data_IF_611375379727
#
_entry.id   IF_611375379727
#
_cell.length_a   1.000
_cell.length_b   1.000
_cell.length_c   1.000
_cell.angle_alpha   90.00
_cell.angle_beta   90.00
_cell.angle_gamma   90.00
#
_symmetry.space_group_name_H-M   'P 1'
#
loop_
_entity.id
_entity.type
_entity.pdbx_description
1 polymer ?
#
# COMPACT_ATOMS: atom_id res chain seq x y z
N UNK A 1 -3.68 -0.21 29.93
CA UNK A 1 -5.37 -0.80 29.25
C UNK A 1 -5.34 -0.18 27.95
N UNK A 2 -4.61 0.35 27.21
CA UNK A 2 -4.46 0.75 26.19
C UNK A 2 -3.57 0.73 24.74
N UNK A 3 -2.69 -0.69 25.13
CA UNK A 3 -2.66 -1.21 23.45
C UNK A 3 -3.98 -1.74 22.61
N UNK A 4 -5.41 -1.75 23.37
CA UNK A 4 -6.14 -2.36 22.07
C UNK A 4 -6.21 -1.40 21.19
N UNK A 5 -6.73 0.29 21.80
CA UNK A 5 -7.22 1.44 21.07
C UNK A 5 -6.05 2.09 20.44
N UNK A 6 -4.69 1.74 20.37
CA UNK A 6 -3.69 1.96 20.05
C UNK A 6 -3.88 1.45 18.41
N UNK A 7 -4.34 0.32 17.99
CA UNK A 7 -4.79 -0.44 16.73
C UNK A 7 -5.85 0.63 15.52
N UNK A 8 -6.85 0.83 16.91
CA UNK A 8 -7.72 1.45 16.17
C UNK A 8 -7.65 3.02 15.33
N UNK A 9 -6.85 3.63 16.84
CA UNK A 9 -6.53 4.94 16.44
C UNK A 9 -5.65 4.88 15.10
N UNK A 10 -4.84 4.31 14.82
CA UNK A 10 -3.57 4.17 13.82
C UNK A 10 -4.57 3.81 12.42
N UNK A 11 -5.65 3.05 12.71
CA UNK A 11 -6.78 2.23 11.76
C UNK A 11 -7.11 3.92 10.87
N UNK A 12 -7.76 4.11 11.96
CA UNK A 12 -8.38 5.89 11.83
C UNK A 12 -7.17 7.04 11.00
N UNK A 13 -6.07 6.91 11.29
CA UNK A 13 -4.92 7.95 11.07
C UNK A 13 -4.82 7.96 9.40
N UNK A 14 -5.08 6.59 9.26
CA UNK A 14 -4.63 5.76 7.95
C UNK A 14 -5.48 5.88 7.03
N UNK A 15 -6.66 5.41 7.33
CA UNK A 15 -8.28 6.00 6.53
C UNK A 15 -7.91 7.14 6.06
N UNK A 16 -7.56 8.70 6.99
CA UNK A 16 -7.96 9.95 6.61
C UNK A 16 -6.55 10.03 5.65
N UNK A 17 -6.11 9.57 5.66
CA UNK A 17 -4.48 9.74 4.20
C UNK A 17 -5.37 9.38 3.04
N UNK A 18 -5.67 8.28 3.00
CA UNK A 18 -6.37 7.10 2.20
C UNK A 18 -7.47 8.04 1.38
N UNK A 19 -8.51 8.49 2.35
CA UNK A 19 -9.29 9.41 1.79
C UNK A 19 -8.80 10.89 1.47
N UNK A 20 -7.72 11.41 1.85
CA UNK A 20 -7.12 12.44 1.02
C UNK A 20 -6.27 12.01 -0.90
N UNK A 21 -6.46 11.12 -0.22
CA UNK A 21 -5.35 10.44 -1.90
C UNK A 21 -6.41 10.16 -2.32
N UNK A 22 -7.33 9.77 -2.28
CA UNK A 22 -8.39 9.66 -3.36
C UNK A 22 -8.92 10.78 -3.75
N UNK A 23 -8.87 11.67 -3.09
CA UNK A 23 -9.40 13.09 -3.51
C UNK A 23 -8.47 13.92 -4.25
N UNK A 24 -7.56 13.91 -4.42
CA UNK A 24 -6.02 14.72 -4.40
C UNK A 24 -5.68 14.06 -5.95
N UNK A 25 -5.37 12.96 -5.61
CA UNK A 25 -4.70 11.72 -6.90
C UNK A 25 -5.73 11.42 -7.74
N UNK A 26 -6.85 11.23 -7.10
CA UNK A 26 -7.90 10.61 -8.49
C UNK A 26 -9.36 11.85 -8.64
N UNK A 27 -8.98 12.79 -8.18
CA UNK A 27 -9.91 13.74 -8.46
C UNK A 27 -10.83 13.59 -9.50
N UNK A 28 -12.23 13.59 -9.81
CA UNK A 28 -13.04 13.48 -10.89
C UNK A 28 -13.27 14.63 -11.86
N UNK A 29 -12.37 16.01 -11.25
CA UNK A 29 -11.39 16.66 -12.29
C UNK A 29 -10.80 16.35 -13.31
N UNK A 30 -10.30 16.46 -14.40
CA UNK A 30 -8.98 15.78 -15.16
C UNK A 30 -7.82 16.83 -15.18
N UNK A 31 -7.32 16.15 -14.42
CA UNK A 31 -5.95 16.87 -13.31
C UNK A 31 -4.83 16.11 -14.57
N UNK A 32 -3.90 16.41 -14.84
CA UNK A 32 -2.79 16.10 -15.88
C UNK A 32 -1.65 15.36 -15.09
N UNK A 33 -1.20 14.16 -15.66
CA UNK A 33 -0.42 13.14 -14.72
C UNK A 33 0.59 13.87 -13.95
N UNK A 34 1.29 15.36 -14.26
CA UNK A 34 2.35 15.98 -13.52
C UNK A 34 1.79 16.59 -12.32
N UNK A 35 1.04 17.02 -12.59
CA UNK A 35 -0.23 17.61 -11.59
C UNK A 35 -0.38 16.43 -10.48
N UNK A 36 -0.36 15.31 -10.42
CA UNK A 36 -0.50 14.25 -9.43
C UNK A 36 0.97 13.40 -8.94
N UNK A 37 1.80 13.80 -9.92
CA UNK A 37 2.94 13.51 -8.98
C UNK A 37 3.30 13.70 -7.33
N UNK A 38 3.50 15.04 -7.61
CA UNK A 38 3.77 15.99 -6.52
C UNK A 38 2.80 15.57 -5.31
N UNK A 39 1.51 15.72 -5.39
CA UNK A 39 0.16 15.60 -4.13
C UNK A 39 0.62 13.60 -3.92
N UNK A 40 1.10 12.69 -4.80
CA UNK A 40 1.82 11.42 -4.68
C UNK A 40 2.79 11.23 -3.75
N UNK A 41 3.73 11.80 -4.24
CA UNK A 41 5.30 11.92 -3.16
C UNK A 41 4.78 12.30 -1.89
N UNK A 42 3.73 13.59 -1.81
CA UNK A 42 3.29 14.34 -0.23
C UNK A 42 3.05 12.77 0.49
N UNK A 43 1.67 12.37 -0.27
CA UNK A 43 1.33 11.47 0.25
C UNK A 43 1.95 10.59 0.69
N UNK A 44 3.32 9.69 0.25
CA UNK A 44 4.14 9.08 0.63
C UNK A 44 5.17 9.41 1.64
N UNK A 45 5.30 10.64 1.97
CA UNK A 45 6.27 10.56 3.31
C UNK A 45 5.15 10.80 4.51
N UNK A 46 3.74 11.21 4.11
CA UNK A 46 3.04 10.86 5.07
C UNK A 46 2.72 9.91 5.77
N UNK A 47 2.92 9.06 4.47
CA UNK A 47 2.63 7.29 4.67
C UNK A 47 3.64 6.89 5.85
N UNK A 48 4.94 7.27 5.57
CA UNK A 48 6.25 6.72 6.00
C UNK A 48 6.41 7.53 7.64
N UNK A 49 5.88 8.56 7.74
CA UNK A 49 5.98 9.14 8.93
C UNK A 49 5.15 8.46 10.11
N UNK A 50 3.55 8.05 9.35
CA UNK A 50 2.54 7.55 10.27
C UNK A 50 3.46 5.84 9.93
N UNK A 51 3.99 5.17 9.20
CA UNK A 51 4.52 3.95 10.09
C UNK A 51 5.58 4.18 11.17
N UNK A 52 6.58 5.28 10.87
CA UNK A 52 7.56 5.41 12.03
C UNK A 52 7.14 5.78 13.12
N UNK A 53 5.50 6.33 13.22
CA UNK A 53 4.99 6.84 14.47
C UNK A 53 4.36 5.31 15.11
N UNK A 54 4.26 4.30 14.81
CA UNK A 54 3.25 2.82 14.79
C UNK A 54 3.81 2.62 16.59
N UNK A 55 3.40 2.32 17.53
CA UNK A 55 4.05 1.35 18.59
C UNK A 55 4.64 0.29 18.23
N UNK A 56 6.03 0.12 18.67
CA UNK A 56 6.29 -1.34 18.92
C UNK A 56 5.65 -2.56 18.90
N UNK A 57 4.58 -2.50 19.24
CA UNK A 57 3.85 -3.75 19.46
C UNK A 57 2.90 -4.26 17.75
N UNK A 58 2.99 -2.52 16.97
CA UNK A 58 2.22 -2.60 15.93
C UNK A 58 2.79 -2.78 14.88
N UNK A 59 4.39 -2.18 15.36
CA UNK A 59 5.50 -1.96 14.03
C UNK A 59 6.89 -2.51 13.74
N UNK A 60 7.55 -2.57 15.13
CA UNK A 60 8.78 -3.19 15.15
C UNK A 60 8.94 -4.94 15.27
N UNK A 61 7.65 -5.42 16.57
CA UNK A 61 7.77 -6.59 16.60
C UNK A 61 7.60 -7.24 15.55
N UNK A 62 8.01 -8.81 15.22
CA UNK A 62 7.94 -9.48 14.73
C UNK A 62 6.23 -10.18 15.15
N UNK A 63 5.31 -10.54 13.99
CA UNK A 63 4.18 -10.39 14.44
C UNK A 63 3.80 -11.98 14.63
N UNK A 64 4.84 -12.71 14.35
CA UNK A 64 4.85 -14.43 15.03
C UNK A 64 5.09 -14.29 16.16
N UNK A 65 5.77 -13.21 17.11
CA UNK A 65 6.36 -13.09 18.41
C UNK A 65 4.81 -12.77 19.36
N UNK A 66 3.63 -12.14 18.68
CA UNK A 66 2.72 -11.46 19.01
C UNK A 66 1.64 -12.58 19.71
N UNK A 67 0.79 -12.25 20.36
CA UNK A 67 -0.62 -13.10 20.64
C UNK A 67 -1.23 -12.86 19.38
N UNK A 68 -2.48 -13.84 19.37
CA UNK A 68 -3.19 -13.83 18.08
C UNK A 68 -3.55 -12.50 18.15
N UNK A 69 -3.87 -11.71 18.87
CA UNK A 69 -5.19 -10.49 18.36
C UNK A 69 -4.06 -9.29 17.91
N UNK A 70 -2.98 -9.38 18.72
CA UNK A 70 -2.08 -8.24 18.16
C UNK A 70 -1.42 -8.80 16.91
N UNK A 71 -1.04 -10.04 16.58
CA UNK A 71 -0.65 -10.58 15.44
C UNK A 71 -1.69 -9.72 14.21
N UNK A 72 -3.07 -9.97 14.19
CA UNK A 72 -4.03 -9.54 13.38
C UNK A 72 -3.73 -7.97 13.35
N UNK A 73 -4.11 -7.08 14.29
CA UNK A 73 -3.64 -5.84 14.54
C UNK A 73 -2.62 -4.88 13.62
N UNK A 74 -1.46 -5.78 13.97
CA UNK A 74 0.20 -5.49 13.21
C UNK A 74 -0.40 -5.72 11.82
N UNK A 75 -0.75 -7.27 11.74
CA UNK A 75 -1.28 -6.95 9.71
C UNK A 75 -1.88 -6.19 9.58
N UNK A 76 -2.84 -6.04 10.27
CA UNK A 76 -4.29 -5.33 9.41
C UNK A 76 -3.72 -3.79 8.93
N UNK A 77 -3.04 -3.26 9.85
CA UNK A 77 -2.12 -1.88 9.73
C UNK A 77 -1.08 -2.25 8.94
N UNK A 78 -0.44 -2.89 8.43
CA UNK A 78 0.88 -3.54 7.94
C UNK A 78 0.04 -3.58 6.29
N UNK A 79 -1.41 -3.98 5.75
CA UNK A 79 -2.05 -4.09 4.57
C UNK A 79 -2.26 -2.56 4.44
N UNK A 80 -3.01 -2.06 5.55
CA UNK A 80 -4.00 -0.76 5.09
C UNK A 80 -2.72 -0.04 4.82
N UNK A 81 -1.34 0.43 4.91
CA UNK A 81 0.02 0.70 4.57
C UNK A 81 0.15 0.40 3.16
N UNK A 82 0.23 -0.93 3.35
CA UNK A 82 0.92 -1.44 1.68
C UNK A 82 -0.09 -1.01 0.54
N UNK A 83 -1.71 -0.94 1.31
CA UNK A 83 -2.93 -1.09 0.23
C UNK A 83 -2.96 0.74 -0.42
N UNK A 84 -2.54 2.07 0.94
CA UNK A 84 -2.29 3.16 0.97
C UNK A 84 -0.99 3.74 -0.14
N UNK A 85 0.11 3.15 -0.05
CA UNK A 85 1.05 3.38 -1.21
C UNK A 85 0.86 2.82 -2.36
N UNK A 86 0.22 1.79 -2.27
CA UNK A 86 -0.25 1.04 -3.28
C UNK A 86 -1.51 2.30 -4.32
N UNK A 87 -1.96 2.64 -3.67
CA UNK A 87 -3.25 3.70 -4.54
C UNK A 87 -2.87 5.20 -4.76
N UNK A 88 -1.86 5.25 -3.72
CA UNK A 88 -1.02 6.47 -3.89
C UNK A 88 -0.19 7.24 -5.22
N UNK A 89 0.30 6.05 -5.56
CA UNK A 89 1.39 5.74 -6.63
C UNK A 89 1.08 5.07 -8.00
N UNK A 90 0.07 4.25 -7.96
CA UNK A 90 -0.85 3.55 -8.96
C UNK A 90 -0.73 3.68 -10.28
N UNK A 91 -1.12 5.69 -10.23
CA UNK A 91 -1.28 6.40 -11.77
C UNK A 91 0.07 6.09 -12.57
N UNK A 92 1.20 5.88 -11.79
CA UNK A 92 2.17 6.42 -13.02
C UNK A 92 2.88 5.07 -13.35
N UNK A 93 2.55 3.97 -12.70
CA UNK A 93 2.49 2.29 -14.18
C UNK A 93 2.43 2.25 -15.13
N UNK A 94 1.86 3.29 -15.83
CA UNK A 94 1.38 3.52 -17.05
C UNK A 94 1.61 4.68 -18.10
N UNK A 95 2.49 4.15 -19.26
CA UNK A 95 3.24 5.24 -19.77
C UNK A 95 4.83 4.84 -20.51
N UNK A 96 4.59 4.78 -21.79
CA UNK A 96 6.29 4.44 -22.38
C UNK A 96 7.26 5.31 -21.89
N UNK A 97 6.96 6.81 -21.96
CA UNK A 97 8.07 7.56 -21.52
C UNK A 97 7.64 8.12 -20.16
N UNK A 98 8.80 7.22 -19.01
CA UNK A 98 8.56 7.94 -18.08
C UNK A 98 9.64 8.67 -17.45
N UNK A 99 9.03 9.91 -16.65
CA UNK A 99 10.73 10.45 -16.31
C UNK A 99 10.95 10.44 -14.87
N UNK A 100 12.16 10.29 -14.20
CA UNK A 100 13.07 9.66 -13.33
C UNK A 100 12.13 9.43 -12.16
N UNK A 101 11.54 10.64 -11.73
CA UNK A 101 10.04 10.56 -10.57
C UNK A 101 9.09 9.75 -10.67
N UNK A 102 8.53 9.36 -11.82
CA UNK A 102 7.73 8.58 -12.02
C UNK A 102 7.58 7.00 -12.08
N UNK A 103 9.29 7.35 -12.00
CA UNK A 103 10.15 5.43 -11.90
C UNK A 103 10.08 5.26 -10.38
N UNK A 104 10.73 5.98 -9.77
CA UNK A 104 10.12 6.08 -8.60
C UNK A 104 9.26 5.54 -7.67
N UNK A 105 7.99 6.38 -8.36
CA UNK A 105 6.80 5.90 -8.12
C UNK A 105 6.51 5.13 -8.28
N UNK A 106 6.47 4.23 -9.33
CA UNK A 106 5.98 3.08 -10.17
C UNK A 106 6.93 1.91 -8.81
N UNK A 107 8.17 2.12 -8.77
CA UNK A 107 9.19 1.33 -7.55
C UNK A 107 8.05 1.18 -6.55
N UNK A 108 7.65 2.42 -6.19
CA UNK A 108 7.61 2.37 -4.35
C UNK A 108 5.87 1.70 -4.27
N UNK A 109 4.81 1.91 -6.05
CA UNK A 109 3.58 0.87 -5.96
C UNK A 109 3.78 -0.15 -5.79
N UNK A 110 5.56 -0.42 -6.62
CA UNK A 110 5.50 -2.65 -7.24
C UNK A 110 5.66 -2.90 -5.65
N UNK A 111 6.50 -1.99 -5.05
CA UNK A 111 7.08 -2.59 -3.50
C UNK A 111 6.57 -3.00 -2.67
N UNK A 112 5.11 -1.88 -2.46
CA UNK A 112 4.17 -1.60 -1.84
C UNK A 112 3.39 -3.24 -2.04
N UNK A 113 3.15 -3.41 -3.27
CA UNK A 113 2.32 -4.74 -3.92
C UNK A 113 3.12 -5.78 -3.38
N UNK A 114 4.31 -6.17 -3.44
CA UNK A 114 4.80 -7.13 -2.96
C UNK A 114 4.70 -6.86 -1.57
N UNK A 115 5.05 -6.11 -0.70
CA UNK A 115 4.77 -6.03 0.66
C UNK A 115 3.72 -6.83 1.29
N UNK A 116 2.24 -5.89 0.62
CA UNK A 116 0.91 -6.48 0.48
C UNK A 116 0.69 -8.30 0.60
N UNK A 117 1.44 -8.74 -0.63
CA UNK A 117 0.90 -9.95 -1.25
C UNK A 117 2.43 -10.93 0.10
N UNK A 118 3.37 -10.67 0.45
CA UNK A 118 4.12 -11.53 1.66
C UNK A 118 3.17 -11.57 2.61
N UNK A 119 2.74 -10.48 3.36
CA UNK A 119 2.06 -10.03 4.22
C UNK A 119 0.90 -11.06 4.25
N UNK A 120 0.08 -11.30 2.90
CA UNK A 120 -1.52 -12.04 2.98
C UNK A 120 -0.22 -13.73 2.79
N UNK A 121 0.56 -14.29 2.15
CA UNK A 121 1.17 -15.33 2.13
C UNK A 121 1.85 -15.57 3.16
N UNK A 122 1.80 -14.80 4.41
CA UNK A 122 2.45 -15.38 5.90
C UNK A 122 1.31 -15.59 6.42
N UNK A 123 -0.01 -15.77 5.96
CA UNK A 123 -1.39 -15.96 7.20
C UNK A 123 -1.87 -16.66 6.11
N UNK A 124 -1.55 -17.38 4.96
CA UNK A 124 -2.63 -18.47 3.97
C UNK A 124 -2.65 -19.75 4.76
N UNK A 125 -1.57 -19.74 5.60
CA UNK A 125 -1.28 -21.12 6.44
C UNK A 125 -2.40 -21.05 7.67
N UNK A 126 -2.67 -19.75 7.85
CA UNK A 126 -3.68 -19.61 9.81
C UNK A 126 -5.13 -19.31 8.95
N UNK A 127 -5.70 -20.24 8.46
CA UNK A 127 -7.19 -20.04 8.37
C UNK A 127 -8.07 -19.39 8.27
N UNK A 128 -8.50 -19.22 10.30
CA UNK A 128 -9.10 -18.30 10.60
C UNK A 128 -8.93 -16.44 10.69
N UNK A 129 -7.41 -16.45 10.42
CA UNK A 129 -6.73 -15.08 10.07
C UNK A 129 -7.25 -14.32 8.84
N UNK A 130 -7.42 -15.57 7.49
CA UNK A 130 -7.66 -15.05 6.32
C UNK A 130 -9.55 -14.58 6.18
N UNK A 131 -9.94 -15.46 6.74
CA UNK A 131 -11.46 -15.30 6.47
C UNK A 131 -12.44 -14.36 7.37
N UNK A 132 -11.79 -13.62 8.42
CA UNK A 132 -11.88 -12.85 9.71
C UNK A 132 -11.80 -11.21 8.87
N UNK A 133 -10.94 -10.99 7.90
CA UNK A 133 -10.90 -9.63 7.64
C UNK A 133 -11.25 -9.55 5.81
N UNK A 134 -12.60 -9.29 5.58
CA UNK A 134 -12.67 -9.10 4.75
C UNK A 134 -12.38 -7.69 3.23
N UNK A 135 -11.35 -7.31 4.31
CA UNK A 135 -10.67 -6.71 3.16
C UNK A 135 -9.09 -6.87 2.94
N UNK A 136 -9.11 -7.78 3.30
CA UNK A 136 -7.57 -9.23 2.96
C UNK A 136 -7.50 -8.95 1.38
N UNK A 137 -8.89 -10.18 0.85
CA UNK A 137 -9.42 -10.22 -0.60
C UNK A 137 -8.95 -8.78 -1.49
N UNK A 138 -9.19 -8.30 -1.12
CA UNK A 138 -9.94 -6.75 -1.64
C UNK A 138 -8.14 -6.36 -2.16
N UNK A 139 -7.71 -6.29 -0.59
CA UNK A 139 -5.81 -5.63 -0.97
C UNK A 139 -5.24 -6.75 -1.79
N UNK A 140 -5.80 -7.45 -1.53
CA UNK A 140 -4.50 -8.85 -2.71
C UNK A 140 -4.71 -8.91 -3.70
N UNK A 141 -6.31 -8.56 -4.78
CA UNK A 141 -6.50 -8.00 -5.49
C UNK A 141 -6.14 -6.95 -6.34
N UNK A 142 -5.94 -6.09 -5.09
CA UNK A 142 -5.28 -4.45 -5.96
C UNK A 142 -3.29 -4.35 -6.22
N UNK A 143 -2.67 -5.41 -4.83
CA UNK A 143 -1.78 -5.53 -5.63
C UNK A 143 -1.58 -7.00 -6.66
N UNK A 144 -2.12 -7.47 -7.00
CA UNK A 144 -2.16 -8.40 -8.12
C UNK A 144 -2.17 -7.93 -9.24
N UNK A 145 -3.07 -7.04 -9.09
CA UNK A 145 -3.39 -5.88 -10.33
C UNK A 145 -2.53 -4.70 -11.06
N UNK A 146 -2.07 -4.21 -9.45
CA UNK A 146 -0.54 -3.51 -10.24
C UNK A 146 0.73 -4.09 -10.27
N UNK A 147 0.93 -5.15 -10.29
CA UNK A 147 2.06 -6.22 -10.58
C UNK A 147 1.94 -6.59 -11.90
N UNK A 148 0.58 -7.10 -12.03
CA UNK A 148 0.46 -7.53 -13.82
C UNK A 148 0.44 -6.29 -14.81
N UNK A 149 -0.16 -5.04 -14.30
CA UNK A 149 0.06 -3.85 -14.82
C UNK A 149 1.37 -3.44 -15.26
N UNK A 150 2.55 -3.38 -14.09
CA UNK A 150 3.37 -3.39 -14.40
C UNK A 150 4.49 -4.32 -14.99
N UNK A 151 4.29 -5.43 -15.07
CA UNK A 151 4.53 -6.82 -16.00
C UNK A 151 4.38 -6.40 -17.59
N UNK A 152 2.97 -5.97 -17.82
CA UNK A 152 2.80 -5.76 -18.80
C UNK A 152 3.28 -4.71 -19.43
N UNK A 153 3.16 -3.25 -19.00
CA UNK A 153 4.37 -1.90 -19.55
C UNK A 153 5.46 -2.41 -19.91
N UNK A 154 6.45 -3.31 -18.87
CA UNK A 154 7.63 -3.39 -19.43
C UNK A 154 7.70 -4.34 -20.07
N UNK A 155 6.87 -5.62 -20.58
CA UNK A 155 7.15 -6.13 -21.57
C UNK A 155 7.04 -5.25 -23.18
N UNK A 156 6.19 -4.52 -22.99
CA UNK A 156 5.87 -3.53 -23.89
C UNK A 156 7.08 -2.46 -24.27
N UNK A 157 7.46 -1.92 -23.41
CA UNK A 157 8.67 -1.44 -23.48
C UNK A 157 9.74 -1.99 -23.95
N UNK A 158 10.41 -3.04 -23.64
CA UNK A 158 11.04 -3.90 -23.90
C UNK A 158 10.78 -4.77 -25.74
N UNK A 159 9.95 -4.63 -25.95
CA UNK A 159 9.24 -5.11 -27.44
C UNK A 159 9.41 -3.72 -28.57
N UNK A 160 9.38 -2.81 -27.72
CA UNK A 160 9.20 -1.47 -29.16
C UNK A 160 11.47 -0.39 -28.70
N UNK A 161 12.05 -1.63 -28.11
CA UNK A 161 13.65 -1.26 -28.26
C UNK A 161 13.99 -2.51 -28.62
N UNK A 162 14.40 -2.96 -29.86
CA UNK A 162 15.40 -4.35 -30.12
C UNK A 162 16.79 -4.18 -29.85
#
# INVERSE_FOLDING_TARGET
MDCHIDSLVFHAKIAKIVDSISRKVYSLHRVPKPARLAPAQTFGQKLYAWREELPPHLGAIRPLSLIPSFRRQSMGLKLSYAHALMHANRPFLMGADRTEEEEKSTIVCINAAKLALDTVDSVVGDTIMFHAFWWTPYVTFCALTNVYVWEIQKGASNADNP
#
